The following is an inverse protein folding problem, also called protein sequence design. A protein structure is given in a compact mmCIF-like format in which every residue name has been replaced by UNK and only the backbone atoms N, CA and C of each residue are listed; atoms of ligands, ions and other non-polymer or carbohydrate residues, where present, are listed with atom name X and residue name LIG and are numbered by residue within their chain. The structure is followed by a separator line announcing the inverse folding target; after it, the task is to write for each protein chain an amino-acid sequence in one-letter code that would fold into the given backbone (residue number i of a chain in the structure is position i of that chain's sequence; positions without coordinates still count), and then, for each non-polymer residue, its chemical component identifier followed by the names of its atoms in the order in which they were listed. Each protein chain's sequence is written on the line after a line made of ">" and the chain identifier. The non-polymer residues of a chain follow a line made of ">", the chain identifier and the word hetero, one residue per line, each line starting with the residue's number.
data_IF_973275142530
#
_entry.id   IF_973275142530
#
_cell.length_a   1.000
_cell.length_b   1.000
_cell.length_c   1.000
_cell.angle_alpha   90.00
_cell.angle_beta   90.00
_cell.angle_gamma   90.00
#
_symmetry.space_group_name_H-M   'P 1'
#
loop_
_entity.id
_entity.type
_entity.pdbx_description
1 polymer ?
#
# COMPACT_ATOMS: atom_id res chain seq x y z
N UNK A 1 6.19 -15.93 16.11
CA UNK A 1 5.83 -16.91 15.18
C UNK A 1 6.71 -16.31 14.27
N UNK A 2 7.61 -17.57 13.58
CA UNK A 2 8.27 -17.39 11.98
C UNK A 2 7.32 -17.00 10.89
N UNK A 3 6.59 -16.32 10.50
CA UNK A 3 5.85 -16.24 9.01
C UNK A 3 6.90 -17.03 8.32
N UNK A 4 6.07 -17.83 7.49
CA UNK A 4 7.18 -18.56 6.75
C UNK A 4 6.84 -17.73 5.55
N UNK A 5 7.99 -17.56 5.18
CA UNK A 5 7.75 -16.42 3.55
C UNK A 5 7.48 -17.67 2.26
N UNK A 6 6.56 -17.40 2.35
CA UNK A 6 5.79 -18.30 1.15
C UNK A 6 5.16 -17.42 -0.01
N UNK A 7 4.98 -18.07 -0.84
CA UNK A 7 3.89 -17.75 -1.98
C UNK A 7 2.22 -17.83 -1.47
N UNK A 8 1.90 -18.72 -0.28
CA UNK A 8 0.70 -19.13 -0.15
C UNK A 8 0.45 -18.05 1.23
N UNK A 9 1.25 -17.86 1.83
CA UNK A 9 1.45 -16.66 3.19
C UNK A 9 1.46 -15.08 2.04
N UNK A 10 1.75 -14.97 0.91
CA UNK A 10 1.79 -14.15 -0.06
C UNK A 10 0.44 -13.70 -0.25
N UNK A 11 -0.33 -15.01 -0.75
CA UNK A 11 -1.91 -14.38 -1.54
C UNK A 11 -2.66 -14.50 -0.10
N UNK A 12 -2.48 -14.72 1.43
CA UNK A 12 -3.06 -14.32 2.20
C UNK A 12 -2.91 -12.70 2.64
N UNK A 13 -1.69 -12.43 2.36
CA UNK A 13 -1.46 -11.38 2.73
C UNK A 13 -2.33 -9.96 2.18
N UNK A 14 -2.09 -10.47 0.36
CA UNK A 14 -2.52 -9.56 -0.94
C UNK A 14 -4.18 -9.19 -0.15
N UNK A 15 -5.11 -10.14 0.52
CA UNK A 15 -6.21 -10.60 1.12
C UNK A 15 -6.41 -9.11 1.93
N UNK A 16 -5.38 -9.09 2.84
CA UNK A 16 -5.49 -8.53 4.05
C UNK A 16 -4.67 -7.22 3.59
N UNK A 17 -4.04 -6.93 2.63
CA UNK A 17 -3.99 -5.38 2.41
C UNK A 17 -4.75 -5.06 1.58
N UNK A 18 -6.13 -5.80 1.02
CA UNK A 18 -7.68 -5.22 0.56
C UNK A 18 -8.07 -4.55 1.31
N UNK A 19 -8.17 -5.67 2.92
CA UNK A 19 -8.75 -4.92 4.19
C UNK A 19 -8.45 -3.53 4.37
N UNK A 20 -7.21 -3.17 4.36
CA UNK A 20 -6.54 -1.62 4.79
C UNK A 20 -6.88 -0.81 3.99
N UNK A 21 -6.84 -1.33 2.57
CA UNK A 21 -6.99 -0.50 1.26
C UNK A 21 -8.77 -0.05 1.68
N UNK A 22 -9.54 -1.20 2.05
CA UNK A 22 -10.97 -0.22 2.85
C UNK A 22 -10.92 0.58 3.95
N UNK A 23 -10.32 0.41 4.68
CA UNK A 23 -10.48 1.51 6.00
C UNK A 23 -9.36 2.88 5.51
N UNK A 24 -8.54 2.99 4.29
CA UNK A 24 -8.14 3.81 3.70
C UNK A 24 -8.92 4.72 3.12
N UNK A 25 -9.42 3.72 2.53
CA UNK A 25 -11.24 4.44 1.74
C UNK A 25 -12.53 4.62 2.42
N UNK A 26 -12.64 4.04 3.71
CA UNK A 26 -13.48 4.25 4.38
C UNK A 26 -13.52 6.03 5.15
N UNK A 27 -12.43 6.52 5.19
CA UNK A 27 -11.62 7.89 6.42
C UNK A 27 -11.78 8.53 4.55
N UNK A 28 -11.51 8.66 3.62
CA UNK A 28 -11.21 9.13 2.35
C UNK A 28 -12.63 9.60 2.04
N UNK A 29 -13.59 8.53 2.39
CA UNK A 29 -14.54 8.87 1.74
C UNK A 29 -15.54 9.54 2.91
N UNK A 30 -15.63 9.38 4.12
CA UNK A 30 -16.56 9.92 5.17
C UNK A 30 -16.25 11.14 5.19
N UNK A 31 -14.73 11.78 4.76
CA UNK A 31 -14.09 13.22 5.27
C UNK A 31 -14.02 13.59 4.05
N UNK A 32 -14.43 13.63 2.52
CA UNK A 32 -14.36 14.05 1.35
C UNK A 32 -13.35 15.29 1.60
N UNK A 33 -13.77 16.42 1.20
CA UNK A 33 -13.27 17.73 0.92
C UNK A 33 -12.50 18.19 1.87
N UNK A 34 -12.67 17.49 3.11
CA UNK A 34 -11.80 18.13 4.06
C UNK A 34 -10.62 17.73 4.42
N UNK A 35 -9.85 19.16 4.02
CA UNK A 35 -8.75 19.24 3.79
C UNK A 35 -7.94 18.47 5.23
N UNK A 36 -7.02 17.24 4.55
CA UNK A 36 -6.45 16.26 5.58
C UNK A 36 -5.54 17.21 6.00
N UNK A 37 -5.46 18.36 6.88
CA UNK A 37 -4.46 19.27 7.20
C UNK A 37 -5.07 20.12 8.11
N UNK A 38 -6.03 20.23 8.82
CA UNK A 38 -6.93 21.05 10.05
C UNK A 38 -6.92 19.92 11.36
N UNK A 39 -7.22 18.51 11.15
CA UNK A 39 -7.41 17.76 11.92
C UNK A 39 -6.38 16.32 11.89
N UNK A 40 -5.89 16.76 13.24
CA UNK A 40 -4.19 16.23 13.18
C UNK A 40 -4.76 14.51 13.74
N UNK A 41 -5.70 14.55 14.70
CA UNK A 41 -6.28 13.12 14.67
C UNK A 41 -6.51 11.95 13.40
N UNK A 42 -7.03 12.47 12.68
CA UNK A 42 -7.83 12.35 11.31
C UNK A 42 -6.38 12.23 10.56
N UNK A 43 -5.60 12.96 10.09
CA UNK A 43 -4.70 12.68 9.09
C UNK A 43 -3.45 11.43 9.69
N UNK A 44 -3.43 11.59 11.36
CA UNK A 44 -2.76 10.23 12.20
C UNK A 44 -2.71 9.24 11.37
N UNK A 45 -4.68 8.81 11.50
CA UNK A 45 -5.33 7.63 11.31
C UNK A 45 -5.55 7.58 9.89
N UNK A 46 -5.25 8.20 8.74
CA UNK A 46 -5.08 8.30 7.69
C UNK A 46 -3.82 7.26 6.81
N UNK A 47 -2.76 7.86 7.69
CA UNK A 47 -1.65 7.94 7.62
C UNK A 47 -1.20 6.14 7.78
N UNK A 48 -1.90 5.68 9.36
CA UNK A 48 -1.40 4.94 9.87
C UNK A 48 -2.28 3.88 9.09
N UNK A 49 -3.47 3.73 8.72
CA UNK A 49 -4.09 2.33 7.50
C UNK A 49 -2.90 2.82 6.55
N UNK A 50 -2.41 3.71 5.63
CA UNK A 50 -1.88 3.91 4.47
C UNK A 50 -0.27 3.17 4.66
N UNK A 51 0.07 3.14 6.62
CA UNK A 51 1.26 2.47 6.65
C UNK A 51 1.19 0.84 6.65
N UNK A 52 -0.27 0.33 7.27
CA UNK A 52 -0.55 -0.86 6.97
C UNK A 52 -0.94 -1.59 5.60
N UNK A 53 -1.69 -0.78 4.82
CA UNK A 53 -1.21 -1.32 3.53
C UNK A 53 0.04 -1.11 2.98
N UNK A 54 1.25 -0.47 3.38
CA UNK A 54 2.60 -0.50 2.86
C UNK A 54 3.35 -2.20 3.38
N UNK A 55 2.85 -2.36 4.67
CA UNK A 55 3.30 -2.98 5.01
C UNK A 55 2.71 -4.75 4.67
N UNK A 56 1.74 -4.77 4.53
CA UNK A 56 0.76 -5.99 3.60
C UNK A 56 1.88 -6.00 2.31
N UNK A 57 1.76 -4.63 1.56
CA UNK A 57 2.41 -5.02 0.37
C UNK A 57 3.77 -5.80 0.28
N UNK A 58 4.68 -5.17 1.77
CA UNK A 58 6.30 -5.32 1.84
C UNK A 58 6.15 -6.74 1.78
N UNK A 59 5.21 -7.30 2.89
CA UNK A 59 5.45 -8.71 2.77
C UNK A 59 4.47 -9.70 1.58
N UNK A 60 4.36 -9.30 1.05
CA UNK A 60 3.91 -9.95 -0.39
C UNK A 60 5.11 -9.82 -1.06
N UNK A 61 5.85 -8.37 -1.37
CA UNK A 61 7.04 -8.70 -1.80
C UNK A 61 8.24 -9.94 -1.46
N UNK A 62 8.22 -9.66 -0.35
CA UNK A 62 9.41 -10.71 0.12
C UNK A 62 8.53 -12.09 0.10
N UNK A 63 7.42 -12.47 0.34
CA UNK A 63 6.83 -13.92 -0.14
C UNK A 63 7.39 -14.08 -1.58
N UNK A 64 7.09 -13.39 -2.20
CA UNK A 64 7.42 -13.52 -3.79
C UNK A 64 9.08 -13.32 -4.14
N UNK A 65 9.85 -13.18 -3.18
CA UNK A 65 11.48 -12.78 -3.30
C UNK A 65 11.41 -11.85 -4.39
N UNK A 66 10.89 -10.69 -4.42
CA UNK A 66 10.73 -9.24 -4.97
C UNK A 66 11.44 -8.24 -4.03
N UNK A 67 12.59 -7.90 -4.54
CA UNK A 67 13.23 -6.98 -4.11
C UNK A 67 13.21 -5.21 -4.60
N UNK A 68 13.22 -4.45 -3.57
CA UNK A 68 12.99 -3.12 -3.99
C UNK A 68 14.02 -2.22 -4.94
N UNK A 69 14.68 -3.03 -5.79
CA UNK A 69 15.72 -2.67 -6.48
C UNK A 69 14.82 -2.90 -7.56
N UNK A 70 14.29 -4.33 -7.64
CA UNK A 70 13.33 -4.54 -8.87
C UNK A 70 11.74 -3.90 -8.97
N UNK A 71 11.40 -3.14 -7.86
CA UNK A 71 10.18 -2.32 -7.83
C UNK A 71 10.67 -0.86 -8.34
N UNK A 72 11.30 -0.74 -7.89
CA UNK A 72 11.88 0.54 -8.29
C UNK A 72 12.17 0.85 -10.05
N UNK A 73 12.53 0.13 -10.03
CA UNK A 73 12.83 -0.13 -11.49
C UNK A 73 12.26 -0.15 -12.64
N UNK A 74 10.83 -1.00 -12.44
CA UNK A 74 9.60 -1.27 -12.63
C UNK A 74 8.82 -0.28 -13.01
N UNK A 75 8.52 0.76 -11.47
CA UNK A 75 7.92 2.02 -11.17
C UNK A 75 8.75 3.10 -12.37
N UNK A 76 10.08 3.60 -12.18
CA UNK A 76 10.30 4.48 -12.70
C UNK A 76 10.03 4.20 -14.36
N UNK A 77 10.29 2.82 -15.05
CA UNK A 77 10.11 2.90 -15.91
C UNK A 77 8.59 2.71 -16.43
N UNK A 78 7.96 2.60 -15.79
CA UNK A 78 6.16 2.66 -15.90
C UNK A 78 5.70 4.31 -15.87
N UNK A 79 6.46 4.88 -15.00
CA UNK A 79 6.52 6.00 -14.72
C UNK A 79 6.64 7.32 -16.25
N UNK A 80 7.83 7.11 -16.83
CA UNK A 80 8.60 7.22 -17.73
C UNK A 80 7.29 7.21 -19.23
N UNK A 81 6.68 5.97 -19.00
CA UNK A 81 6.14 5.41 -20.19
C UNK A 81 4.50 6.21 -20.64
N UNK A 82 4.51 6.29 -18.50
CA UNK A 82 3.22 7.12 -18.99
C UNK A 82 3.46 8.64 -19.12
N UNK A 83 4.61 9.23 -18.72
CA UNK A 83 4.66 10.66 -19.05
C UNK A 83 4.67 10.75 -20.72
N UNK A 84 4.54 10.18 -21.44
CA UNK A 84 5.16 10.05 -22.79
C UNK A 84 3.69 9.66 -23.67
N UNK A 85 2.22 8.86 -22.88
CA UNK A 85 1.49 9.00 -23.39
C UNK A 85 0.35 9.90 -22.90
N UNK A 86 0.17 10.38 -24.59
CA UNK A 86 -0.40 11.56 -24.74
C UNK A 86 -2.60 10.99 -24.91
#
# INVERSE_FOLDING_TARGET
>A
MKFELSPETGKHNLLWMIGEIGEVIDIVKKYRDIKPTNDVELRNHLVEEMADVLMHYNDVMLCYGISADELQQAYTAKFEKNMTRW
#
